data_IF_028254284494
#
_entry.id   IF_028254284494
#
_cell.length_a   1.000
_cell.length_b   1.000
_cell.length_c   1.000
_cell.angle_alpha   90.00
_cell.angle_beta   90.00
_cell.angle_gamma   90.00
#
_symmetry.space_group_name_H-M   'P 1'
#
loop_
_entity.id
_entity.type
_entity.pdbx_description
1 polymer ?
#
# COMPACT_ATOMS: atom_id res chain seq x y z
N UNK A 1 2.85 -5.57 16.28
CA UNK A 1 2.86 -5.00 15.53
C UNK A 1 1.84 -4.84 14.64
N UNK A 2 1.55 -3.50 14.45
CA UNK A 2 0.50 -3.21 13.55
C UNK A 2 1.45 -2.09 12.30
N UNK A 3 1.58 -3.14 11.16
CA UNK A 3 2.14 -2.44 9.63
C UNK A 3 0.86 -1.50 9.08
N UNK A 4 2.00 -0.54 8.91
CA UNK A 4 1.17 0.10 8.06
C UNK A 4 1.01 -0.64 6.43
N UNK A 5 0.75 0.00 4.95
CA UNK A 5 0.22 -0.72 4.06
C UNK A 5 1.49 -1.63 3.23
N UNK A 6 2.06 -2.67 4.10
CA UNK A 6 3.07 -3.35 3.73
C UNK A 6 2.96 -3.99 1.67
N UNK A 7 4.60 -3.37 1.63
CA UNK A 7 4.29 -3.43 -0.05
C UNK A 7 5.58 -4.30 -0.66
N UNK A 8 5.80 -4.54 -1.57
CA UNK A 8 7.09 -5.45 -1.46
C UNK A 8 7.14 -6.97 -2.27
N UNK A 9 8.39 -7.95 -2.51
CA UNK A 9 7.65 -9.21 -3.20
C UNK A 9 6.12 -9.76 -2.46
N UNK A 10 5.61 -10.96 -3.45
CA UNK A 10 4.36 -11.23 -2.63
C UNK A 10 3.28 -10.93 -1.97
N UNK A 11 3.25 -9.27 -1.80
CA UNK A 11 2.29 -8.91 -1.20
C UNK A 11 1.32 -8.46 -2.36
N UNK A 12 -0.03 -9.40 -2.09
CA UNK A 12 -0.99 -9.27 -2.94
C UNK A 12 -1.74 -7.96 -3.01
N UNK A 13 -1.79 -7.33 -1.80
CA UNK A 13 -2.81 -5.95 -1.68
C UNK A 13 -2.34 -5.13 -2.65
N UNK A 14 -0.91 -4.85 -2.11
CA UNK A 14 -0.16 -3.88 -2.20
C UNK A 14 0.87 -3.77 -3.48
N UNK A 15 1.14 -4.45 -4.00
CA UNK A 15 2.37 -5.13 -5.01
C UNK A 15 1.78 -5.56 -5.97
N UNK A 16 1.05 -7.12 -6.04
CA UNK A 16 0.44 -7.69 -7.16
C UNK A 16 -1.02 -7.38 -7.67
N UNK A 17 -1.91 -6.91 -6.78
CA UNK A 17 -3.25 -6.35 -7.30
C UNK A 17 -3.31 -4.94 -7.93
N UNK A 18 -2.56 -3.88 -7.53
CA UNK A 18 -2.23 -2.80 -8.02
C UNK A 18 -1.57 -2.91 -9.33
N UNK A 19 -0.06 -3.35 -9.66
CA UNK A 19 -0.14 -4.21 -10.93
C UNK A 19 -0.80 -4.62 -12.05
N UNK A 20 -1.93 -5.34 -11.22
CA UNK A 20 -2.68 -6.06 -12.37
C UNK A 20 -3.56 -4.73 -13.18
N UNK A 21 -4.27 -4.06 -11.71
CA UNK A 21 -5.02 -3.37 -12.33
C UNK A 21 -4.59 -2.10 -13.32
N UNK A 22 -3.48 -1.64 -13.04
CA UNK A 22 -2.96 -0.93 -14.00
C UNK A 22 -2.83 -1.85 -15.49
N UNK A 23 -1.84 -2.87 -15.57
CA UNK A 23 -1.91 -3.67 -16.54
C UNK A 23 -3.38 -3.56 -17.87
N UNK A 24 -4.33 -3.88 -17.08
CA UNK A 24 -5.73 -4.09 -17.60
C UNK A 24 -6.89 -2.88 -17.40
N UNK A 25 -5.72 -1.77 -17.13
CA UNK A 25 -6.41 0.02 -17.52
C UNK A 25 -7.99 -0.28 -16.53
N UNK A 26 -7.78 -0.88 -15.50
CA UNK A 26 -8.87 -0.54 -14.56
C UNK A 26 -8.45 -0.03 -13.15
N UNK A 27 -7.25 0.63 -13.25
CA UNK A 27 -6.95 1.36 -12.34
C UNK A 27 -7.49 2.52 -12.05
N UNK A 28 -8.36 3.36 -10.70
CA UNK A 28 -8.45 4.43 -10.80
C UNK A 28 -8.21 4.89 -9.08
N UNK A 29 -7.60 6.20 -9.70
CA UNK A 29 -7.34 6.81 -8.36
C UNK A 29 -8.55 8.02 -8.15
N UNK A 30 -8.61 8.07 -6.68
CA UNK A 30 -10.02 8.71 -5.82
C UNK A 30 -9.06 9.69 -5.49
N UNK A 31 -10.14 11.04 -6.15
CA UNK A 31 -9.54 12.68 -5.90
C UNK A 31 -8.40 13.04 -6.23
N UNK A 32 -7.81 12.59 -7.14
CA UNK A 32 -6.46 12.21 -8.09
C UNK A 32 -5.23 12.05 -6.97
N UNK A 33 -5.82 10.90 -6.61
CA UNK A 33 -4.68 10.34 -5.46
C UNK A 33 -4.01 11.25 -4.51
N UNK A 34 -4.46 12.16 -4.03
CA UNK A 34 -3.98 13.33 -2.96
C UNK A 34 -3.76 12.48 -1.83
N UNK A 35 -4.77 11.63 -1.54
CA UNK A 35 -4.82 11.07 0.03
C UNK A 35 -3.26 10.44 0.31
N UNK A 36 -2.80 10.20 1.47
CA UNK A 36 -1.18 10.19 2.08
C UNK A 36 -1.57 8.29 1.92
N UNK A 37 -0.91 7.38 1.20
CA UNK A 37 -0.09 6.86 1.55
C UNK A 37 1.02 6.14 2.39
N UNK A 38 0.49 5.76 3.96
CA UNK A 38 1.56 5.38 4.91
C UNK A 38 2.07 3.80 4.49
N UNK A 39 3.28 3.27 4.07
CA UNK A 39 3.92 2.32 3.81
C UNK A 39 4.60 1.77 4.35
N UNK A 40 4.98 0.64 4.26
CA UNK A 40 5.90 0.14 4.92
C UNK A 40 6.66 -1.35 3.73
N UNK A 41 7.76 -1.01 3.60
CA UNK A 41 8.49 -1.98 2.76
C UNK A 41 9.20 -3.35 3.59
N UNK A 42 8.20 -4.69 2.73
CA UNK A 42 8.31 -6.13 3.69
C UNK A 42 10.06 -6.21 4.76
N UNK A 43 10.85 -5.81 4.23
CA UNK A 43 12.03 -5.91 4.78
C UNK A 43 12.03 -5.13 6.01
N UNK A 44 12.23 -3.69 5.95
CA UNK A 44 11.46 -3.00 6.99
C UNK A 44 10.69 -3.57 8.30
N UNK A 45 9.42 -4.15 7.76
CA UNK A 45 8.92 -4.78 8.78
C UNK A 45 9.65 -6.08 9.41
N UNK A 46 10.20 -6.72 8.82
CA UNK A 46 10.71 -8.07 9.12
C UNK A 46 11.66 -7.25 10.36
N UNK A 47 12.27 -6.48 9.98
CA UNK A 47 13.83 -5.56 10.59
C UNK A 47 13.08 -5.46 11.93
N UNK A 48 11.41 -4.43 11.69
CA UNK A 48 11.18 -4.19 13.43
C UNK A 48 10.49 -5.40 14.01
N UNK A 49 9.97 -6.00 13.27
CA UNK A 49 9.95 -7.59 14.03
C UNK A 49 10.37 -8.37 14.69
N UNK A 50 12.14 -8.27 14.23
CA UNK A 50 12.67 -9.19 14.66
C UNK A 50 13.49 -8.18 15.94
N UNK A 51 13.34 -6.93 15.87
CA UNK A 51 13.98 -5.99 16.63
C UNK A 51 13.30 -6.15 18.09
N UNK A 52 11.54 -6.39 18.24
CA UNK A 52 10.79 -6.27 18.90
C UNK A 52 10.94 -7.79 19.43
N UNK A 53 11.04 -8.85 19.24
CA UNK A 53 11.58 -10.24 19.51
C UNK A 53 12.98 -10.32 20.17
N UNK A 54 13.62 -9.23 20.31
CA UNK A 54 14.96 -8.93 21.08
C UNK A 54 14.95 -8.31 22.14
N UNK A 55 13.58 -7.50 22.55
CA UNK A 55 13.63 -6.98 23.73
C UNK A 55 12.25 -7.43 24.48
N UNK A 56 12.85 -7.64 25.90
CA UNK A 56 11.69 -8.20 26.61
C UNK A 56 10.64 -6.57 27.42
N UNK A 57 11.11 -5.51 27.11
CA UNK A 57 10.21 -4.48 27.21
C UNK A 57 9.11 -4.39 25.83
N UNK A 58 9.10 -4.69 24.95
CA UNK A 58 8.43 -4.89 23.67
C UNK A 58 7.37 -6.01 24.34
N UNK A 59 7.03 -7.07 25.40
CA UNK A 59 5.85 -7.89 25.59
C UNK A 59 4.75 -6.75 26.08
N UNK A 60 3.52 -7.38 25.71
CA UNK A 60 2.29 -6.42 25.51
C UNK A 60 2.36 -5.18 25.16
N UNK A 61 3.17 -4.77 24.57
CA UNK A 61 3.18 -3.81 23.78
C UNK A 61 2.90 -3.18 22.50
N UNK A 62 2.21 -2.43 22.14
CA UNK A 62 1.65 -2.24 20.46
C UNK A 62 2.88 -0.82 19.86
N UNK A 63 3.16 -1.47 18.55
CA UNK A 63 4.25 -0.64 17.76
C UNK A 63 3.45 -0.99 16.43
N UNK A 64 3.38 0.83 16.18
CA UNK A 64 3.13 1.09 14.86
C UNK A 64 3.95 1.27 14.05
N UNK A 65 4.13 0.31 12.80
CA UNK A 65 5.58 0.06 12.19
C UNK A 65 5.10 0.79 10.21
N UNK A 66 6.04 1.54 10.20
CA UNK A 66 6.34 2.09 8.66
C UNK A 66 7.33 2.54 8.21
N UNK A 67 7.65 2.86 7.36
CA UNK A 67 8.96 3.71 6.86
C UNK A 67 9.26 4.75 7.35
N UNK A 68 8.57 5.43 7.64
CA UNK A 68 8.55 6.98 8.32
C UNK A 68 7.99 8.02 7.97
N UNK A 69 7.81 7.73 6.14
CA UNK A 69 7.25 8.95 5.44
C UNK A 69 5.78 8.06 4.59
N UNK A 70 5.41 9.27 4.38
CA UNK A 70 3.84 8.75 3.24
C UNK A 70 4.37 9.85 2.28
N UNK A 71 3.67 9.03 1.34
CA UNK A 71 3.77 9.51 0.17
C UNK A 71 1.71 9.65 -0.43
N UNK A 72 1.72 10.81 -1.59
CA UNK A 72 0.66 10.69 -1.93
C UNK A 72 -0.16 9.46 -2.78
N UNK A 73 -0.99 9.02 -2.67
CA UNK A 73 -1.15 7.97 -3.68
C UNK A 73 -1.10 7.54 -5.40
N UNK A 74 -1.28 9.20 -5.69
CA UNK A 74 -0.46 9.02 -7.15
C UNK A 74 0.71 8.62 -7.03
N UNK A 75 1.75 8.98 -6.35
CA UNK A 75 3.15 9.35 -6.43
C UNK A 75 3.23 7.41 -5.72
N UNK A 76 3.03 6.65 -4.79
CA UNK A 76 2.83 5.43 -4.99
C UNK A 76 2.67 4.86 -6.14
N UNK A 77 1.33 4.40 -6.60
CA UNK A 77 0.42 4.02 -7.28
C UNK A 77 1.90 4.16 -8.97
N UNK A 78 2.00 5.22 -8.71
CA UNK A 78 2.95 6.06 -9.96
C UNK A 78 4.50 5.34 -10.35
N UNK A 79 4.60 4.33 -9.18
CA UNK A 79 6.03 3.72 -9.54
C UNK A 79 5.67 2.64 -9.90
N UNK A 80 4.33 2.08 -9.84
CA UNK A 80 3.77 0.96 -10.44
C UNK A 80 3.29 1.14 -11.82
N UNK A 81 3.06 2.44 -12.07
CA UNK A 81 2.86 3.02 -13.64
C UNK A 81 3.72 3.11 -14.43
N UNK A 82 4.83 3.42 -14.07
CA UNK A 82 5.98 3.67 -14.81
C UNK A 82 6.61 1.88 -15.02
N UNK A 83 6.70 1.10 -14.27
CA UNK A 83 7.14 -0.36 -14.64
C UNK A 83 6.20 -0.73 -15.26
N UNK A 84 5.03 -0.79 -15.48
CA UNK A 84 4.08 -1.32 -16.57
C UNK A 84 4.12 -0.46 -17.50
N UNK A 85 4.68 0.77 -17.76
CA UNK A 85 4.99 1.50 -18.72
C UNK A 85 3.53 2.31 -19.39
N UNK A 86 2.89 2.35 -18.42
CA UNK A 86 1.18 3.28 -18.90
C UNK A 86 1.25 4.19 -17.41
N UNK A 87 2.11 5.26 -17.78
CA UNK A 87 2.21 6.52 -16.81
C UNK A 87 0.72 7.04 -16.31
N UNK A 88 -0.54 7.12 -17.46
CA UNK A 88 -1.38 7.66 -16.89
C UNK A 88 -2.75 6.58 -16.21
N UNK A 89 -2.63 7.08 -15.06
CA UNK A 89 -3.70 5.85 -14.28
C UNK A 89 -4.69 7.18 -13.97
N UNK A 90 -6.43 6.73 -14.50
CA UNK A 90 -7.24 8.26 -14.67
C UNK A 90 -7.94 8.40 -13.27
N UNK A 91 -8.72 9.35 -13.30
CA UNK A 91 -8.83 9.93 -11.37
C UNK A 91 -10.55 9.55 -11.37
N UNK A 92 -11.34 10.07 -10.77
CA UNK A 92 -12.48 10.10 -10.25
C UNK A 92 -12.30 10.47 -9.00
N UNK A 93 -13.50 11.56 -9.17
CA UNK A 93 -14.07 12.16 -7.79
C UNK A 93 -14.70 11.31 -6.59
N UNK A 94 -14.28 11.55 -5.18
CA UNK A 94 -14.59 10.91 -4.23
C UNK A 94 -16.03 10.87 -3.91
N UNK A 95 -16.55 11.56 -4.57
CA UNK A 95 -18.26 11.42 -4.70
C UNK A 95 -19.03 10.72 -4.93
N UNK A 96 -18.13 10.25 -6.46
CA UNK A 96 -18.53 9.13 -7.38
C UNK A 96 -18.29 7.67 -6.68
N UNK A 97 -17.03 7.97 -6.30
CA UNK A 97 -16.61 6.53 -5.74
C UNK A 97 -17.12 6.15 -4.36
N UNK A 98 -17.88 7.34 -3.70
CA UNK A 98 -18.79 6.79 -2.53
C UNK A 98 -20.14 5.79 -2.64
N UNK A 99 -20.78 6.42 -4.21
CA UNK A 99 -21.90 6.60 -4.35
C UNK A 99 -21.93 5.07 -5.05
N UNK A 100 -20.44 4.75 -6.34
CA UNK A 100 -20.21 3.52 -6.26
C UNK A 100 -20.09 2.70 -5.38
N UNK A 101 -19.75 2.86 -4.34
CA UNK A 101 -19.26 2.05 -3.11
C UNK A 101 -20.28 1.43 -2.68
N UNK A 102 -21.35 2.53 -2.39
CA UNK A 102 -22.92 2.03 -2.00
C UNK A 102 -23.40 1.14 -2.66
N UNK A 103 -23.48 1.40 -3.86
CA UNK A 103 -23.84 0.44 -5.05
C UNK A 103 -23.19 -1.08 -4.63
N UNK A 104 -21.92 -1.12 -4.52
CA UNK A 104 -21.57 -2.59 -4.51
C UNK A 104 -21.93 -2.91 -3.26
N UNK A 105 -22.12 -2.53 -2.29
CA UNK A 105 -22.28 -2.57 -1.24
C UNK A 105 -24.05 -3.26 -0.48
N UNK A 106 -24.28 -2.34 -1.52
CA UNK A 106 -26.18 -2.76 -1.78
C UNK A 106 -26.19 -4.28 -2.25
N UNK A 107 -25.13 -4.20 -3.66
CA UNK A 107 -25.43 -5.98 -4.55
C UNK A 107 -25.14 -6.72 -3.73
N UNK A 108 -23.83 -6.38 -2.97
CA UNK A 108 -23.44 -7.35 -2.13
C UNK A 108 -24.37 -8.56 -1.31
N UNK A 109 -24.94 -7.60 -0.68
CA UNK A 109 -26.15 -8.50 0.38
C UNK A 109 -27.08 -9.02 -0.51
N UNK A 110 -27.39 -8.95 -1.78
CA UNK A 110 -28.35 -9.62 -2.51
C UNK A 110 -27.70 -10.83 -2.96
N UNK A 111 -26.17 -10.98 -3.59
CA UNK A 111 -25.34 -11.97 -4.27
C UNK A 111 -24.81 -12.31 -2.95
N UNK A 112 -24.43 -12.14 -2.23
CA UNK A 112 -23.63 -12.93 -0.92
C UNK A 112 -22.06 -12.66 -1.33
N UNK A 113 -21.79 -11.95 -1.96
CA UNK A 113 -20.47 -11.81 -2.72
C UNK A 113 -20.07 -10.47 -1.55
N UNK A 114 -18.29 -10.48 -1.78
CA UNK A 114 -18.00 -9.69 -1.08
C UNK A 114 -18.02 -8.38 -2.35
N UNK A 115 -18.04 -7.09 -1.64
CA UNK A 115 -18.55 -5.96 -2.68
C UNK A 115 -16.75 -5.49 -3.13
N UNK A 116 -16.50 -5.58 -3.94
CA UNK A 116 -15.14 -5.30 -4.82
C UNK A 116 -14.38 -4.18 -4.24
N UNK A 117 -15.23 -3.02 -3.77
CA UNK A 117 -15.34 -1.85 -3.67
C UNK A 117 -16.12 -1.11 -2.45
N UNK A 118 -15.72 -0.80 -1.25
CA UNK A 118 -16.31 0.24 -0.63
C UNK A 118 -16.42 1.53 -0.19
N UNK A 119 -17.64 2.10 0.43
CA UNK A 119 -17.58 3.87 0.49
C UNK A 119 -16.11 4.04 1.63
N UNK A 120 -15.57 3.05 3.05
CA UNK A 120 -14.80 3.08 3.73
C UNK A 120 -13.48 2.98 2.97
N UNK A 121 -13.34 1.89 1.68
CA UNK A 121 -12.16 2.39 0.84
C UNK A 121 -11.67 3.74 0.29
N UNK A 122 -13.03 3.73 -0.13
CA UNK A 122 -13.14 5.49 -0.81
C UNK A 122 -12.23 6.78 0.11
N UNK A 123 -12.72 6.76 1.36
CA UNK A 123 -12.85 7.28 2.67
C UNK A 123 -11.01 7.19 2.95
N UNK A 124 -10.39 5.59 3.16
CA UNK A 124 -9.21 5.12 3.32
C UNK A 124 -8.27 5.71 2.33
N UNK A 125 -8.59 6.06 0.84
CA UNK A 125 -7.66 6.37 -0.30
C UNK A 125 -7.86 7.83 -0.16
N UNK A 126 -8.82 8.40 0.93
CA UNK A 126 -8.29 10.02 0.76
C UNK A 126 -7.77 11.10 2.19
N UNK A 127 -7.97 10.00 3.41
CA UNK A 127 -7.36 9.80 4.24
C UNK A 127 -5.89 11.04 4.28
N UNK A 128 -5.92 11.99 4.83
CA UNK A 128 -4.43 12.50 5.01
C UNK A 128 -3.96 12.59 6.13
N UNK A 129 -4.17 11.67 7.03
CA UNK A 129 -3.51 10.99 8.35
C UNK A 129 -1.79 10.24 8.31
N UNK A 130 -0.87 10.84 8.87
CA UNK A 130 0.56 10.12 8.88
C UNK A 130 0.45 9.20 10.18
N UNK A 131 1.35 8.48 9.95
CA UNK A 131 1.58 7.51 11.23
C UNK A 131 2.63 8.17 11.74
N UNK A 132 3.01 8.10 12.78
CA UNK A 132 3.67 8.03 13.74
C UNK A 132 4.34 6.84 14.22
N UNK A 133 5.57 6.74 14.13
CA UNK A 133 6.35 5.50 14.70
C UNK A 133 7.26 6.59 15.51
N UNK A 134 7.62 7.24 16.10
CA UNK A 134 8.66 7.35 17.06
C UNK A 134 8.12 6.48 18.34
N UNK A 135 7.52 5.89 19.08
CA UNK A 135 7.66 4.47 19.90
C UNK A 135 8.54 3.28 19.23
N UNK A 136 8.12 2.97 18.31
CA UNK A 136 8.72 1.80 17.29
C UNK A 136 10.62 2.23 17.46
N UNK A 137 10.62 3.49 16.84
CA UNK A 137 12.39 4.03 16.83
C UNK A 137 13.11 4.54 18.50
N UNK A 138 12.51 4.64 19.13
CA UNK A 138 12.75 4.70 20.77
C UNK A 138 12.84 3.92 21.32
N UNK A 139 12.25 2.58 21.58
CA UNK A 139 12.01 1.69 21.74
C UNK A 139 12.44 0.02 21.82
N UNK A 140 12.37 0.07 20.42
CA UNK A 140 13.15 -1.26 19.33
C UNK A 140 14.10 -0.39 18.88
N UNK A 141 14.74 0.99 18.68
CA UNK A 141 15.94 0.95 17.91
C UNK A 141 15.71 0.76 16.58
N UNK A 142 13.92 0.82 15.97
CA UNK A 142 13.98 0.63 14.66
C UNK A 142 14.07 1.96 13.81
N UNK A 143 14.77 1.72 12.80
CA UNK A 143 15.14 2.41 11.34
C UNK A 143 15.03 1.75 10.25
N UNK A 144 14.11 2.32 9.10
CA UNK A 144 13.70 1.92 7.76
C UNK A 144 15.28 1.55 7.45
N UNK A 145 15.39 0.54 6.55
CA UNK A 145 16.80 0.00 6.03
C UNK A 145 16.51 0.86 4.31
N UNK A 146 15.47 0.19 3.78
CA UNK A 146 15.02 0.64 2.68
C UNK A 146 13.88 1.85 2.59
N UNK A 147 14.49 3.08 1.80
CA UNK A 147 13.86 3.86 1.22
C UNK A 147 12.67 3.24 0.11
N UNK A 148 11.51 4.05 0.07
CA UNK A 148 10.69 3.86 -1.67
C UNK A 148 11.09 3.44 -2.27
N UNK A 149 12.48 4.29 -2.99
CA UNK A 149 12.75 4.10 -3.89
C UNK A 149 13.31 2.84 -3.81
N UNK A 150 14.15 2.39 -3.33
CA UNK A 150 14.93 1.01 -2.98
C UNK A 150 14.27 -0.38 -3.07
N UNK A 151 13.26 -0.20 -2.60
CA UNK A 151 12.12 -0.84 -2.06
C UNK A 151 11.32 -0.90 -3.36
N UNK A 152 11.16 -0.22 -4.18
CA UNK A 152 10.36 -0.09 -5.48
C UNK A 152 10.60 -0.55 -6.74
N UNK A 153 12.51 -0.23 -6.59
CA UNK A 153 13.08 -0.95 -7.58
C UNK A 153 13.45 -2.52 -7.15
N UNK A 154 13.71 -2.95 -5.52
CA UNK A 154 13.72 -4.42 -5.69
C UNK A 154 12.06 -4.99 -5.51
N UNK A 155 11.24 -4.48 -5.81
CA UNK A 155 9.65 -4.93 -5.79
C UNK A 155 9.66 -5.00 -7.39
N UNK A 156 10.63 -4.10 -8.39
CA UNK A 156 10.21 -4.49 -9.76
C UNK A 156 11.01 -5.33 -10.56
N UNK A 157 11.59 -5.63 -9.89
CA UNK A 157 12.45 -6.58 -10.23
C UNK A 157 12.10 -7.92 -9.93
N UNK A 158 11.60 -7.99 -8.72
CA UNK A 158 10.50 -9.48 -8.75
C UNK A 158 9.50 -9.32 -8.80
N UNK A 159 8.59 -8.47 -9.55
CA UNK A 159 7.35 -8.73 -10.64
C UNK A 159 7.65 -9.34 -12.07
N UNK A 160 9.22 -8.49 -12.17
CA UNK A 160 9.55 -9.46 -13.57
C UNK A 160 10.16 -11.17 -13.72
N UNK A 161 10.47 -11.15 -12.36
CA UNK A 161 11.27 -12.50 -12.29
C UNK A 161 9.46 -13.42 -12.32
N UNK A 162 9.17 -12.73 -11.35
CA UNK A 162 7.48 -13.90 -11.13
C UNK A 162 6.90 -13.32 -12.43
N UNK A 163 7.03 -13.01 -13.08
CA UNK A 163 6.00 -12.88 -14.80
C UNK A 163 4.90 -11.79 -14.52
N UNK A 164 4.54 -10.62 -14.07
CA UNK A 164 4.06 -9.72 -13.60
C UNK A 164 4.20 -8.65 -14.33
N UNK A 165 5.43 -8.51 -14.85
CA UNK A 165 6.22 -7.48 -15.73
C UNK A 165 6.69 -8.24 -17.14
N UNK A 166 6.96 -7.50 -18.18
CA UNK A 166 7.94 -8.11 -19.21
C UNK A 166 9.52 -8.41 -18.48
N UNK A 167 9.78 -9.05 -19.04
CA UNK A 167 11.52 -9.11 -19.24
C UNK A 167 12.20 -7.46 -19.42
N UNK A 168 13.31 -7.57 -19.25
CA UNK A 168 13.85 -6.40 -19.58
C UNK A 168 14.91 -6.76 -20.44
N UNK A 169 15.03 -6.95 -21.93
CA UNK A 169 15.32 -7.06 -22.65
C UNK A 169 17.13 -6.94 -23.09
#
# INVERSE_FOLDING_TARGET
IRPANVYGPCSNPWTIRPIKLINSGQMILINKGIGLCNYVYIDNLIDATLSATKRDQSVGQVYLVSDGAAVMWKEFFGYYAQMARKPSIRSAPQWLAKVIGLGMEITSRFTGKPPKFTREAARFLTCQARFNIEKARHELGYQPRFSLQEGMKLTEQWLREAGYLPKEK
#
